data_IF_631411484612
#
_entry.id   IF_631411484612
#
_cell.length_a   1.000
_cell.length_b   1.000
_cell.length_c   1.000
_cell.angle_alpha   90.00
_cell.angle_beta   90.00
_cell.angle_gamma   90.00
#
_symmetry.space_group_name_H-M   'P 1'
#
loop_
_entity.id
_entity.type
_entity.pdbx_description
1 polymer ?
#
# COMPACT_ATOMS: atom_id res chain seq x y z
N UNK A 1 -3.83 -5.92 26.71
CA UNK A 1 -5.49 -6.21 25.31
C UNK A 1 -5.15 -5.35 24.04
N UNK A 2 -5.54 -5.51 23.40
CA UNK A 2 -5.95 -5.35 21.84
C UNK A 2 -6.88 -5.04 21.72
N UNK A 3 -6.80 -3.45 20.97
CA UNK A 3 -9.00 -3.70 20.71
C UNK A 3 -8.32 -2.94 19.28
N UNK A 4 -9.47 -2.83 18.26
CA UNK A 4 -9.84 -2.54 17.02
C UNK A 4 -10.70 -1.83 17.15
N UNK A 5 -10.47 -0.27 16.28
CA UNK A 5 -11.29 0.90 16.13
C UNK A 5 -12.02 0.29 14.76
N UNK A 6 -13.00 -0.31 15.37
CA UNK A 6 -13.80 -0.79 13.73
C UNK A 6 -13.87 -0.04 12.46
N UNK A 7 -14.54 1.42 12.62
CA UNK A 7 -14.92 2.07 11.59
C UNK A 7 -13.36 2.40 11.01
N UNK A 8 -12.19 3.24 11.65
CA UNK A 8 -11.13 3.51 11.28
C UNK A 8 -10.60 2.24 10.55
N UNK A 9 -10.60 0.98 10.90
CA UNK A 9 -10.31 -0.03 10.25
C UNK A 9 -11.26 -0.55 9.13
N UNK A 10 -12.32 -0.09 8.73
CA UNK A 10 -13.23 -0.55 7.48
C UNK A 10 -12.59 0.67 6.68
N UNK A 11 -12.76 1.96 7.01
CA UNK A 11 -12.71 2.77 6.20
C UNK A 11 -10.65 2.80 5.92
N UNK A 12 -9.63 2.15 6.64
CA UNK A 12 -8.12 2.25 6.35
C UNK A 12 -8.62 1.00 4.98
N UNK A 13 -9.00 -0.18 5.21
CA UNK A 13 -9.96 -1.03 3.74
C UNK A 13 -9.96 -0.46 2.56
N UNK A 14 -10.96 -0.06 2.99
CA UNK A 14 -11.77 0.73 1.82
C UNK A 14 -10.75 1.73 0.58
N UNK A 15 -10.23 2.56 1.80
CA UNK A 15 -9.41 3.49 1.30
C UNK A 15 -7.80 2.76 0.75
N UNK A 16 -7.72 1.89 1.35
CA UNK A 16 -6.16 1.17 0.61
C UNK A 16 -6.27 0.31 -0.85
N UNK A 17 -7.83 0.05 -1.25
CA UNK A 17 -8.34 -0.68 -1.84
C UNK A 17 -8.50 -0.18 -3.14
N UNK A 18 -9.62 1.30 -2.84
CA UNK A 18 -9.38 2.12 -3.88
C UNK A 18 -8.73 2.75 -4.05
N UNK A 19 -7.00 2.58 -3.74
CA UNK A 19 -6.17 3.51 -4.01
C UNK A 19 -5.50 2.55 -5.29
N UNK A 20 -5.84 1.15 -5.20
CA UNK A 20 -5.37 0.38 -6.58
C UNK A 20 -5.93 1.53 -7.66
N UNK A 21 -7.26 1.74 -7.85
CA UNK A 21 -7.98 2.19 -9.19
C UNK A 21 -7.35 4.07 -9.18
N UNK A 22 -6.55 4.05 -8.67
CA UNK A 22 -6.05 5.81 -8.62
C UNK A 22 -4.16 5.59 -9.00
N UNK A 23 -4.54 6.77 -9.64
CA UNK A 23 -2.57 6.54 -10.61
C UNK A 23 -1.72 6.73 -9.94
N UNK A 24 -1.03 5.87 -9.95
CA UNK A 24 1.06 5.77 -9.31
C UNK A 24 1.90 6.00 -10.34
N UNK A 25 1.58 6.26 -11.18
CA UNK A 25 2.76 6.49 -12.06
C UNK A 25 1.80 7.28 -13.19
N UNK A 26 2.42 8.24 -13.81
CA UNK A 26 2.35 8.66 -15.33
C UNK A 26 3.52 8.02 -16.26
N UNK A 27 2.92 7.82 -17.44
CA UNK A 27 3.43 7.60 -18.67
C UNK A 27 3.62 8.43 -20.06
N UNK A 28 4.57 9.05 -20.38
CA UNK A 28 4.36 9.95 -21.23
C UNK A 28 3.75 9.48 -22.41
N UNK A 29 3.47 8.51 -22.86
CA UNK A 29 2.57 7.91 -24.16
C UNK A 29 1.10 7.44 -23.92
N UNK A 30 1.45 6.58 -22.66
CA UNK A 30 0.20 6.15 -21.85
C UNK A 30 -1.11 6.76 -20.91
N UNK A 31 -0.15 7.46 -20.58
CA UNK A 31 -0.60 9.08 -19.66
C UNK A 31 -0.69 7.87 -18.03
N UNK A 32 -1.98 8.26 -17.76
CA UNK A 32 -1.86 8.05 -16.25
C UNK A 32 -2.33 6.41 -15.93
N UNK A 33 -0.85 5.68 -15.12
CA UNK A 33 -1.26 4.25 -14.46
C UNK A 33 -1.77 4.05 -13.34
N UNK A 34 -2.60 3.14 -13.31
CA UNK A 34 -2.95 2.55 -11.79
C UNK A 34 -1.83 1.69 -11.60
N UNK A 35 -2.10 0.64 -10.03
CA UNK A 35 -1.27 0.04 -9.87
C UNK A 35 -1.09 -1.47 -10.44
N UNK A 36 -1.83 -1.76 -11.20
CA UNK A 36 -1.89 -3.02 -12.08
C UNK A 36 -1.38 -2.72 -13.36
N UNK A 37 -1.20 -1.91 -13.84
CA UNK A 37 -0.52 -0.86 -15.04
C UNK A 37 1.15 -1.03 -14.62
N UNK A 38 1.03 -0.41 -13.41
CA UNK A 38 2.57 -0.27 -12.83
C UNK A 38 3.48 -1.55 -12.96
N UNK A 39 3.28 -2.35 -12.27
CA UNK A 39 3.16 -4.01 -12.50
C UNK A 39 2.08 -4.66 -11.86
N UNK A 40 1.94 -5.94 -12.34
CA UNK A 40 0.78 -7.39 -12.22
C UNK A 40 1.37 -7.39 -10.77
N UNK A 41 2.96 -8.07 -10.30
CA UNK A 41 2.78 -8.93 -9.51
C UNK A 41 2.55 -7.69 -8.01
N UNK A 42 3.04 -6.69 -8.27
CA UNK A 42 3.04 -5.37 -7.53
C UNK A 42 1.61 -5.46 -6.86
N UNK A 43 0.69 -5.08 -8.04
CA UNK A 43 -0.80 -5.43 -7.55
C UNK A 43 -1.53 -6.54 -6.96
N UNK A 44 -1.12 -7.06 -7.34
CA UNK A 44 -1.37 -8.58 -6.95
C UNK A 44 -1.45 -9.05 -5.19
N UNK A 45 0.34 -8.89 -4.85
CA UNK A 45 0.75 -9.30 -3.69
C UNK A 45 0.31 -8.25 -2.30
N UNK A 46 -0.22 -6.76 -2.83
CA UNK A 46 -0.93 -6.00 -2.56
C UNK A 46 -2.66 -6.09 -2.70
N UNK A 47 -3.33 -6.54 -2.96
CA UNK A 47 -4.49 -6.87 -2.86
C UNK A 47 -4.54 -8.16 -2.26
N UNK A 48 -3.33 -9.21 -2.31
CA UNK A 48 -3.29 -10.17 -1.28
C UNK A 48 -3.42 -10.13 0.20
N UNK A 49 -2.53 -9.18 0.56
CA UNK A 49 -1.63 -8.25 1.82
C UNK A 49 -3.21 -7.80 2.43
N UNK A 50 -3.86 -7.03 1.49
CA UNK A 50 -5.06 -6.00 2.06
C UNK A 50 -6.18 -7.37 2.37
N UNK A 51 -6.62 -8.72 1.33
CA UNK A 51 -7.24 -9.13 1.70
C UNK A 51 -7.57 -10.41 2.59
N UNK A 52 -6.23 -10.54 2.76
CA UNK A 52 -5.78 -11.09 4.19
C UNK A 52 -6.23 -10.77 5.01
N UNK A 53 -5.54 -9.18 5.05
CA UNK A 53 -5.70 -8.53 6.51
C UNK A 53 -7.59 -8.07 6.38
N UNK A 54 -8.43 -8.00 5.41
CA UNK A 54 -10.01 -7.52 5.63
C UNK A 54 -10.27 -9.28 6.38
N UNK A 55 -9.71 -10.47 5.70
CA UNK A 55 -10.16 -11.67 5.99
C UNK A 55 -10.38 -11.50 7.74
N UNK A 56 -9.06 -11.14 8.47
CA UNK A 56 -8.52 -11.34 9.62
C UNK A 56 -9.72 -10.37 10.77
N UNK A 57 -9.66 -9.10 10.17
CA UNK A 57 -10.53 -8.54 10.66
C UNK A 57 -11.55 -9.16 10.78
N UNK A 58 -12.60 -9.75 10.08
CA UNK A 58 -13.87 -10.16 10.11
C UNK A 58 -14.01 -11.44 10.91
N UNK A 59 -13.15 -12.19 10.78
CA UNK A 59 -13.10 -13.26 11.40
C UNK A 59 -12.35 -13.30 12.76
N UNK A 60 -12.20 -11.56 13.06
CA UNK A 60 -12.31 -11.49 14.80
C UNK A 60 -10.70 -11.92 15.08
N UNK A 61 -9.87 -12.25 14.51
CA UNK A 61 -8.22 -12.60 14.34
C UNK A 61 -7.52 -11.04 15.16
N UNK A 62 -7.58 -10.59 15.85
CA UNK A 62 -7.44 -9.71 16.66
C UNK A 62 -5.54 -9.31 16.46
N UNK A 63 -5.12 -10.65 17.10
CA UNK A 63 -3.87 -10.29 17.44
C UNK A 63 -2.86 -10.41 15.76
N UNK A 64 -3.50 -11.24 14.97
CA UNK A 64 -3.23 -11.49 13.51
C UNK A 64 -3.66 -10.08 12.59
N UNK A 65 -4.46 -9.78 12.78
CA UNK A 65 -5.02 -8.77 11.77
C UNK A 65 -3.66 -7.35 12.44
N UNK A 66 -3.53 -6.85 13.48
CA UNK A 66 -2.66 -5.94 13.60
C UNK A 66 -1.54 -6.29 13.30
N UNK A 67 -0.78 -7.96 13.54
CA UNK A 67 0.62 -8.10 12.48
C UNK A 67 0.76 -7.53 11.03
N UNK A 68 -0.54 -7.81 10.88
CA UNK A 68 -0.77 -7.52 9.20
C UNK A 68 -0.93 -5.88 8.75
N UNK A 69 -1.90 -5.18 9.77
CA UNK A 69 -2.08 -4.02 9.31
C UNK A 69 -0.36 -3.28 9.34
N UNK A 70 0.99 -3.60 10.24
CA UNK A 70 2.69 -3.66 10.42
C UNK A 70 2.86 -3.80 9.28
N UNK A 71 2.19 -5.37 8.67
CA UNK A 71 3.06 -6.15 7.61
C UNK A 71 2.33 -5.15 6.26
N UNK A 72 1.52 -4.79 5.79
CA UNK A 72 0.62 -3.51 4.94
C UNK A 72 1.54 -2.31 5.07
N UNK A 73 1.99 -1.80 6.34
CA UNK A 73 3.24 -0.77 6.14
C UNK A 73 4.17 -0.67 5.87
N UNK A 74 4.57 -2.17 5.80
CA UNK A 74 6.18 -2.41 5.59
C UNK A 74 5.97 -2.56 3.98
N UNK A 75 4.93 -3.27 3.57
CA UNK A 75 5.05 -3.37 2.15
C UNK A 75 4.47 -2.18 1.07
N UNK A 76 3.76 -1.34 1.78
CA UNK A 76 3.92 0.29 1.30
C UNK A 76 5.29 0.89 0.93
N UNK A 77 5.68 1.18 2.65
CA UNK A 77 7.53 1.37 1.71
C UNK A 77 8.42 0.31 1.25
N UNK A 78 8.35 -0.81 1.38
CA UNK A 78 8.96 -1.45 -0.36
C UNK A 78 8.51 -1.17 -1.56
N UNK A 79 7.15 -1.21 -1.51
CA UNK A 79 6.45 -0.98 -2.75
C UNK A 79 6.78 0.19 -3.58
N UNK A 80 6.97 1.90 -3.15
CA UNK A 80 6.91 2.79 -2.80
C UNK A 80 8.50 2.99 -3.37
N UNK A 81 9.49 2.23 -2.67
CA UNK A 81 10.80 2.34 -2.59
C UNK A 81 10.79 1.85 -4.03
N UNK A 82 10.47 0.26 -4.22
CA UNK A 82 11.07 -0.31 -5.68
C UNK A 82 10.38 0.24 -7.20
N UNK A 83 9.33 0.50 -6.61
CA UNK A 83 9.14 1.63 -7.80
C UNK A 83 9.61 2.84 -8.12
N UNK A 84 9.97 3.52 -7.65
CA UNK A 84 10.67 4.66 -6.92
C UNK A 84 12.47 4.30 -7.66
N UNK A 85 12.86 2.96 -7.28
CA UNK A 85 14.17 2.60 -7.93
C UNK A 85 14.07 2.53 -9.47
N UNK A 86 12.89 1.60 -9.78
CA UNK A 86 12.86 0.86 -11.23
C UNK A 86 12.58 2.30 -11.72
N UNK A 87 11.99 3.68 -11.56
CA UNK A 87 11.49 4.61 -12.52
C UNK A 87 13.01 5.34 -12.88
N UNK A 88 13.92 5.26 -11.40
CA UNK A 88 15.55 5.67 -11.84
C UNK A 88 16.20 5.33 -11.81
N UNK A 89 16.12 3.92 -13.07
CA UNK A 89 17.11 3.12 -13.63
C UNK A 89 18.53 3.10 -12.59
N UNK A 90 17.59 2.59 -11.55
CA UNK A 90 18.85 2.48 -10.54
C UNK A 90 19.32 0.75 -11.00
N UNK A 91 18.63 -0.04 -11.92
CA UNK A 91 18.89 -1.62 -12.02
C UNK A 91 20.08 -1.86 -13.05
N UNK A 92 20.25 -0.34 -13.64
CA UNK A 92 21.40 -0.67 -14.99
C UNK A 92 20.50 -1.25 -16.24
N UNK A 93 19.16 -1.20 -16.58
CA UNK A 93 18.64 -1.37 -18.19
C UNK A 93 19.17 -0.27 -18.83
N UNK A 94 19.14 -1.14 -20.29
CA UNK A 94 19.77 -0.32 -21.46
C UNK A 94 19.43 0.85 -21.99
N UNK A 95 20.60 1.63 -22.34
CA UNK A 95 19.86 3.15 -23.23
C UNK A 95 18.63 3.45 -23.26
N UNK A 96 17.61 2.63 -23.93
CA UNK A 96 15.96 3.08 -23.54
C UNK A 96 15.64 3.36 -22.56
N UNK A 97 16.09 2.98 -21.65
CA UNK A 97 15.40 2.59 -20.61
C UNK A 97 16.04 3.91 -19.92
N UNK A 98 17.15 4.53 -20.16
CA UNK A 98 17.65 5.71 -19.15
C UNK A 98 16.69 7.17 -20.03
N UNK A 99 16.15 6.87 -21.18
CA UNK A 99 15.57 7.87 -22.00
C UNK A 99 13.71 7.42 -21.25
N UNK A 100 13.39 6.74 -21.27
CA UNK A 100 12.19 6.48 -20.54
C UNK A 100 12.40 6.65 -19.04
N UNK A 101 13.03 6.52 -18.31
CA UNK A 101 13.21 6.80 -16.46
C UNK A 101 13.19 8.28 -16.48
N UNK A 102 13.76 8.98 -17.16
CA UNK A 102 13.19 10.77 -17.17
C UNK A 102 11.72 10.89 -17.00
N UNK A 103 11.04 10.62 -17.37
CA UNK A 103 10.02 10.49 -18.30
C UNK A 103 8.53 9.85 -17.18
N UNK A 104 9.66 8.99 -16.68
CA UNK A 104 8.23 8.51 -15.44
C UNK A 104 7.78 9.53 -14.08
N UNK A 105 6.70 9.48 -13.68
CA UNK A 105 6.26 10.50 -12.95
C UNK A 105 5.56 9.66 -11.71
N UNK A 106 6.20 9.71 -10.25
CA UNK A 106 4.84 9.20 -9.12
C UNK A 106 3.64 9.62 -9.04
N UNK A 107 2.51 9.15 -8.97
CA UNK A 107 1.08 10.31 -8.96
C UNK A 107 0.89 9.89 -7.89
N UNK A 108 -0.40 10.81 -7.93
CA UNK A 108 -0.93 10.66 -6.25
C UNK A 108 -1.96 9.78 -5.69
N UNK A 109 -1.79 8.50 -6.26
CA UNK A 109 -2.55 7.58 -5.67
C UNK A 109 -1.07 6.73 -4.75
N UNK A 110 0.20 6.75 -4.60
CA UNK A 110 1.14 6.59 -3.35
C UNK A 110 0.32 7.92 -2.53
N UNK A 111 -0.64 8.33 -2.43
CA UNK A 111 -0.90 9.61 -1.00
C UNK A 111 -2.38 8.51 -0.66
N UNK A 112 -2.96 8.10 -1.54
CA UNK A 112 -4.41 7.99 -1.25
C UNK A 112 -3.97 6.57 -0.12
N UNK A 113 -2.87 5.46 -1.23
CA UNK A 113 -2.55 4.37 -0.28
C UNK A 113 -2.21 4.81 0.94
N UNK A 114 -1.03 5.62 1.10
CA UNK A 114 -0.13 6.38 2.45
C UNK A 114 -1.79 6.51 3.77
N UNK A 115 -2.66 6.61 2.91
CA UNK A 115 -4.14 7.64 3.98
C UNK A 115 -4.85 5.89 4.76
N UNK A 116 -5.12 5.03 3.72
CA UNK A 116 -5.27 3.84 3.95
C UNK A 116 -4.38 3.21 4.70
N UNK A 117 -3.30 3.04 4.65
CA UNK A 117 -2.18 2.11 5.38
C UNK A 117 -2.31 2.64 7.02
N UNK A 118 -2.12 4.16 6.93
CA UNK A 118 -2.14 4.76 8.17
C UNK A 118 -3.62 4.55 9.11
N UNK A 119 -4.78 4.62 8.66
CA UNK A 119 -5.76 4.31 9.08
C UNK A 119 -5.77 2.99 9.77
N UNK A 120 -4.91 1.68 9.20
CA UNK A 120 -5.01 0.41 9.57
C UNK A 120 -4.34 0.37 10.24
N UNK A 121 -2.91 1.01 10.27
CA UNK A 121 -2.03 1.08 11.75
C UNK A 121 -2.72 1.50 12.80
N UNK A 122 -3.20 2.84 12.64
CA UNK A 122 -4.28 3.44 13.73
C UNK A 122 -5.54 3.29 14.16
N UNK A 123 -5.86 2.12 13.60
CA UNK A 123 -6.84 1.26 14.21
C UNK A 123 -6.54 0.37 15.23
N UNK A 124 -5.29 0.04 15.42
CA UNK A 124 -5.40 -1.20 16.43
C UNK A 124 -4.75 0.02 17.18
N UNK A 125 -5.30 -0.58 19.35
CA UNK A 125 -4.81 0.41 20.01
C UNK A 125 -4.16 -1.21 20.52
N UNK A 126 -2.89 -0.99 21.58
CA UNK A 126 -2.87 -1.62 23.05
C UNK A 126 -3.35 -0.80 24.40
N UNK A 127 -4.09 -1.61 24.58
CA UNK A 127 -4.27 -1.10 26.10
C UNK A 127 -3.44 -1.71 27.09
N UNK A 128 -2.56 -0.96 28.07
CA UNK A 128 -1.57 -1.32 29.10
C UNK A 128 -2.22 -1.67 30.23
N UNK A 129 -2.06 -2.90 31.05
CA UNK A 129 -3.05 -2.71 32.16
C UNK A 129 -2.73 -1.69 33.74
N UNK A 130 -2.16 -0.98 33.18
CA UNK A 130 -1.57 0.24 34.23
C UNK A 130 -2.30 1.60 33.76
N UNK A 131 -3.30 1.32 33.77
CA UNK A 131 -4.55 2.54 33.32
C UNK A 131 -5.94 2.18 33.99
N UNK A 132 -5.87 1.26 35.46
CA UNK A 132 -6.69 0.74 36.70
C UNK A 132 -6.29 1.70 37.31
#
# INVERSE_FOLDING_TARGET
MIIIKKYVAIVGLVISFLSSMTPFLKVPIKGNWNLYQVDAYLFFITLLILGVTALLFFVRAVRAYQWMTRLAACWYLLSITAVWFKINNYFGWGFADKLLSKSLHMRWGWIVYLIGILLLVLSTKKVSAAAE
#
